data_IF_735830634080
#
_entry.id   IF_735830634080
#
_cell.length_a   1.000
_cell.length_b   1.000
_cell.length_c   1.000
_cell.angle_alpha   90.00
_cell.angle_beta   90.00
_cell.angle_gamma   90.00
#
_symmetry.space_group_name_H-M   'P 1'
#
loop_
_entity.id
_entity.type
_entity.pdbx_description
1 polymer ?
#
# COMPACT_ATOMS: atom_id res chain seq x y z
N UNK A 1 5.49 -12.77 3.10
CA UNK A 1 5.72 -11.63 3.95
C UNK A 1 5.52 -12.44 5.25
N UNK A 2 4.77 -13.30 5.87
CA UNK A 2 4.64 -13.77 7.22
C UNK A 2 5.91 -14.55 7.77
N UNK A 3 7.18 -15.26 6.92
CA UNK A 3 7.91 -15.46 7.35
C UNK A 3 8.85 -14.57 7.74
N UNK A 4 8.71 -13.26 7.28
CA UNK A 4 9.70 -12.15 7.75
C UNK A 4 9.03 -11.39 9.40
N UNK A 5 7.93 -11.66 9.45
CA UNK A 5 7.52 -11.10 10.65
C UNK A 5 7.73 -12.22 11.70
N UNK A 6 7.61 -13.83 11.48
CA UNK A 6 8.27 -14.43 12.42
C UNK A 6 9.45 -14.80 12.72
N UNK A 7 10.45 -14.60 11.89
CA UNK A 7 11.55 -14.50 11.97
C UNK A 7 11.95 -12.93 12.83
N UNK A 8 11.17 -11.64 12.83
CA UNK A 8 11.36 -10.63 13.67
C UNK A 8 11.07 -10.93 15.05
N UNK A 9 9.65 -11.00 15.00
CA UNK A 9 9.45 -11.13 16.30
C UNK A 9 9.83 -11.62 17.13
N UNK A 10 10.30 -12.95 17.49
CA UNK A 10 11.39 -13.80 18.48
C UNK A 10 12.62 -12.70 18.90
N UNK A 11 13.45 -12.45 17.85
CA UNK A 11 14.63 -11.37 18.17
C UNK A 11 13.58 -9.90 19.16
N UNK A 12 12.85 -9.41 18.93
CA UNK A 12 12.25 -7.80 19.61
C UNK A 12 12.20 -8.90 20.63
N UNK A 13 11.45 -9.92 20.79
CA UNK A 13 10.61 -10.29 22.06
C UNK A 13 12.29 -10.67 23.22
N UNK A 14 13.12 -12.00 22.44
CA UNK A 14 14.47 -11.56 23.23
C UNK A 14 14.93 -10.94 24.05
N UNK A 15 15.06 -9.55 23.22
CA UNK A 15 15.44 -7.95 23.76
C UNK A 15 15.04 -7.46 24.84
N UNK A 16 13.64 -8.34 25.47
CA UNK A 16 13.07 -7.21 26.02
C UNK A 16 11.65 -6.29 25.51
N UNK A 17 11.61 -6.58 24.26
CA UNK A 17 10.72 -5.28 23.24
C UNK A 17 9.36 -6.35 23.34
N UNK A 18 8.65 -5.64 23.00
CA UNK A 18 6.87 -6.12 22.77
C UNK A 18 6.37 -5.55 21.88
N UNK A 19 5.47 -6.19 20.87
CA UNK A 19 4.88 -6.26 19.68
C UNK A 19 3.97 -6.06 20.38
N UNK A 20 2.71 -4.84 19.93
CA UNK A 20 1.28 -4.54 20.05
C UNK A 20 0.87 -4.69 18.87
N UNK A 21 -0.39 -4.73 18.61
CA UNK A 21 -1.31 -5.35 17.59
C UNK A 21 -2.55 -4.81 17.76
N UNK A 22 -3.49 -4.17 17.24
CA UNK A 22 -4.85 -3.09 16.90
C UNK A 22 -4.68 -2.28 18.03
N UNK A 23 -3.49 -1.61 18.50
CA UNK A 23 -2.75 -0.74 19.50
C UNK A 23 -2.88 0.67 18.47
N UNK A 24 -3.99 1.58 18.29
CA UNK A 24 -3.95 2.84 17.47
C UNK A 24 -3.06 3.96 18.45
N UNK A 25 -1.85 4.48 18.11
CA UNK A 25 -1.34 5.59 18.98
C UNK A 25 -2.16 6.88 18.13
N UNK A 26 -2.83 7.72 19.52
CA UNK A 26 -3.35 8.97 18.79
C UNK A 26 -2.76 9.91 18.74
N UNK A 27 -1.34 10.14 20.11
CA UNK A 27 -0.80 10.89 19.76
C UNK A 27 0.82 10.84 20.37
N UNK A 28 2.04 11.58 19.97
CA UNK A 28 2.91 12.14 20.92
C UNK A 28 2.82 12.83 21.91
N UNK A 29 3.35 12.15 22.89
CA UNK A 29 3.46 13.11 23.86
C UNK A 29 4.62 13.70 24.19
N UNK A 30 4.34 15.13 24.02
CA UNK A 30 5.88 16.20 23.97
C UNK A 30 5.77 16.67 25.40
N UNK A 31 7.17 17.00 26.32
CA UNK A 31 7.30 17.38 26.98
C UNK A 31 8.28 18.26 26.91
N UNK A 32 8.58 19.74 27.45
CA UNK A 32 9.72 20.99 27.47
C UNK A 32 10.33 20.37 25.89
N UNK A 33 9.57 20.34 24.81
CA UNK A 33 9.62 20.24 23.21
C UNK A 33 10.43 18.84 23.07
N UNK A 34 10.59 17.52 24.14
CA UNK A 34 11.21 16.74 24.22
C UNK A 34 9.84 15.46 23.60
N UNK A 35 10.09 14.68 22.95
CA UNK A 35 9.00 13.32 22.72
C UNK A 35 9.31 12.51 24.32
N UNK A 36 8.59 12.41 24.67
CA UNK A 36 8.50 11.27 26.09
C UNK A 36 7.38 10.31 26.12
N UNK A 37 6.76 10.05 24.81
CA UNK A 37 6.24 8.40 24.86
C UNK A 37 4.89 8.96 23.79
N UNK A 38 4.02 7.89 23.60
CA UNK A 38 3.13 8.18 23.04
C UNK A 38 1.46 7.96 23.84
N UNK A 39 0.25 8.67 23.09
CA UNK A 39 -0.94 8.31 23.98
C UNK A 39 -1.25 7.72 23.23
N UNK A 40 -2.00 6.40 23.47
CA UNK A 40 -3.30 5.61 22.69
C UNK A 40 -4.52 5.84 22.93
N UNK A 41 -5.42 5.60 21.63
CA UNK A 41 -6.84 5.50 21.37
C UNK A 41 -7.27 5.63 22.68
N UNK A 42 -7.06 4.85 23.75
CA UNK A 42 -8.03 4.63 24.58
C UNK A 42 -7.44 5.05 26.05
N UNK A 43 -6.78 6.17 25.65
CA UNK A 43 -6.00 6.69 26.66
C UNK A 43 -5.11 6.86 27.86
N UNK A 44 -4.47 5.26 27.75
CA UNK A 44 -3.51 4.96 27.78
C UNK A 44 -1.98 5.85 27.53
N UNK A 45 -0.68 5.57 28.74
CA UNK A 45 0.89 6.32 28.11
C UNK A 45 1.49 5.52 27.99
N UNK A 46 2.45 5.06 27.30
CA UNK A 46 3.38 4.36 26.73
C UNK A 46 4.80 5.31 27.09
N UNK A 47 5.30 5.11 28.24
CA UNK A 47 6.29 6.17 28.12
C UNK A 47 7.63 5.49 27.49
N UNK A 48 8.30 6.16 26.92
CA UNK A 48 9.46 6.26 25.66
C UNK A 48 10.86 7.58 25.80
N UNK A 49 12.14 6.93 25.69
CA UNK A 49 13.21 8.07 25.70
C UNK A 49 13.12 8.18 24.67
N UNK A 50 12.53 7.78 23.48
CA UNK A 50 12.85 8.31 22.10
C UNK A 50 11.39 7.71 21.38
N UNK A 51 10.97 8.31 20.75
CA UNK A 51 9.59 8.05 19.28
C UNK A 51 9.96 7.79 18.19
N UNK A 52 9.83 6.52 17.54
CA UNK A 52 10.26 7.03 15.68
C UNK A 52 8.93 6.28 15.39
N UNK A 53 8.51 7.34 14.08
CA UNK A 53 7.06 7.47 13.51
C UNK A 53 7.68 6.76 11.68
N UNK A 54 6.90 6.15 11.64
CA UNK A 54 6.84 5.64 9.96
C UNK A 54 5.19 6.16 9.23
N UNK A 55 4.78 6.75 9.79
CA UNK A 55 3.39 6.52 9.44
C UNK A 55 3.64 8.13 8.49
N UNK A 56 4.38 8.39 8.13
CA UNK A 56 4.97 9.94 6.93
C UNK A 56 5.45 11.01 7.58
N UNK A 57 5.59 12.26 7.39
CA UNK A 57 6.31 13.00 8.03
C UNK A 57 4.90 13.75 8.10
N UNK A 58 3.84 14.39 7.02
CA UNK A 58 2.71 14.79 7.07
C UNK A 58 1.95 14.31 8.44
N UNK A 59 1.91 12.88 8.16
CA UNK A 59 0.76 12.52 9.29
C UNK A 59 0.88 12.57 10.87
N UNK A 60 2.83 12.32 10.73
CA UNK A 60 3.71 12.35 12.24
C UNK A 60 3.52 14.29 12.59
N UNK A 61 3.54 15.12 12.08
CA UNK A 61 3.39 16.40 12.16
C UNK A 61 2.38 16.99 12.62
N UNK A 62 1.60 16.82 11.44
CA UNK A 62 -0.03 17.59 11.14
C UNK A 62 -0.89 16.41 12.24
N UNK A 63 -1.08 15.08 12.79
CA UNK A 63 -2.06 14.55 13.11
C UNK A 63 -1.25 14.02 14.74
N UNK A 64 -0.02 13.48 15.08
CA UNK A 64 0.28 13.21 15.74
C UNK A 64 1.07 14.04 16.48
N UNK A 65 1.41 15.02 16.62
CA UNK A 65 1.82 16.15 17.44
C UNK A 65 1.04 17.45 18.15
N UNK A 66 0.46 17.59 18.82
CA UNK A 66 -0.65 17.89 19.20
C UNK A 66 -0.54 19.74 20.26
N UNK A 67 0.37 19.26 20.76
CA UNK A 67 1.33 20.61 21.37
C UNK A 67 1.73 21.14 20.77
N UNK A 68 1.89 23.04 20.83
CA UNK A 68 3.17 23.79 20.40
C UNK A 68 4.48 23.79 20.32
N UNK A 69 5.38 23.34 19.59
CA UNK A 69 6.60 23.08 19.57
C UNK A 69 7.44 24.09 18.91
N UNK A 70 8.46 24.45 19.29
CA UNK A 70 9.37 25.84 19.03
C UNK A 70 9.62 25.64 17.30
N UNK A 71 9.94 24.47 16.98
CA UNK A 71 10.28 24.46 15.65
C UNK A 71 9.22 23.47 14.88
N UNK A 72 8.02 23.72 15.18
CA UNK A 72 7.10 22.80 14.51
C UNK A 72 6.53 23.09 13.21
N UNK A 73 6.62 24.32 13.30
CA UNK A 73 5.90 25.26 12.15
C UNK A 73 6.87 25.43 11.22
N UNK A 74 8.33 25.05 11.27
CA UNK A 74 9.33 25.33 10.21
C UNK A 74 8.88 23.38 9.20
N UNK A 75 9.31 22.27 10.08
CA UNK A 75 9.20 21.16 10.07
C UNK A 75 7.56 21.26 9.16
N UNK A 76 6.65 21.55 9.22
CA UNK A 76 5.40 21.50 8.72
C UNK A 76 5.41 22.20 7.33
N UNK A 77 6.02 23.14 7.47
CA UNK A 77 6.07 24.24 5.98
C UNK A 77 6.87 23.40 5.35
N UNK A 78 8.34 22.31 5.47
CA UNK A 78 8.95 22.25 4.87
C UNK A 78 8.07 20.84 4.34
N UNK A 79 7.64 20.08 5.28
CA UNK A 79 7.00 19.31 4.93
C UNK A 79 5.58 19.22 4.17
N UNK A 80 4.71 20.48 4.02
CA UNK A 80 4.16 20.76 2.80
C UNK A 80 4.62 21.33 1.31
N UNK A 81 5.65 21.17 1.29
CA UNK A 81 6.67 21.24 0.07
C UNK A 81 6.64 20.07 -0.31
N UNK A 82 6.55 19.37 -0.19
CA UNK A 82 6.94 18.08 -0.68
C UNK A 82 6.08 17.44 -1.33
N UNK A 83 6.00 17.33 -2.70
CA UNK A 83 5.06 16.34 -3.38
C UNK A 83 4.97 15.16 -2.80
N UNK A 84 3.56 14.73 -2.97
CA UNK A 84 3.10 13.37 -2.63
C UNK A 84 4.17 12.51 -3.99
N UNK A 85 4.55 10.98 -3.41
CA UNK A 85 4.97 10.37 -4.16
C UNK A 85 4.00 9.73 -5.24
N UNK A 86 4.12 9.15 -6.11
CA UNK A 86 3.48 8.31 -6.91
C UNK A 86 2.60 6.96 -6.46
N UNK A 87 1.44 6.97 -6.27
CA UNK A 87 0.43 5.93 -5.49
C UNK A 87 0.98 4.55 -7.10
N UNK A 88 0.06 3.34 -6.08
CA UNK A 88 -0.22 2.16 -6.80
C UNK A 88 -1.55 1.86 -7.20
N UNK A 89 -2.26 1.08 -8.11
CA UNK A 89 -3.07 0.71 -7.68
C UNK A 89 -3.36 -1.35 -8.17
N UNK A 90 -3.61 -2.11 -7.38
CA UNK A 90 -3.78 -3.27 -7.56
C UNK A 90 -4.67 -4.03 -7.47
N UNK A 91 -5.19 -5.23 -8.41
CA UNK A 91 -6.04 -5.75 -8.54
C UNK A 91 -5.69 -7.37 -7.98
N UNK A 92 -6.40 -7.24 -7.18
CA UNK A 92 -6.20 -8.90 -6.70
C UNK A 92 -7.30 -9.70 -7.37
N UNK A 93 -7.14 -11.20 -8.22
CA UNK A 93 -7.43 -12.36 -8.64
C UNK A 93 -7.61 -13.61 -7.56
N UNK A 94 -8.81 -13.54 -7.04
CA UNK A 94 -8.81 -15.33 -6.77
C UNK A 94 -9.63 -15.76 -7.91
N UNK A 95 -9.30 -17.05 -7.75
CA UNK A 95 -9.40 -18.58 -8.40
C UNK A 95 -9.79 -19.68 -7.99
N UNK A 96 -10.83 -20.31 -8.63
CA UNK A 96 -11.50 -21.45 -7.76
C UNK A 96 -10.87 -22.95 -8.95
N UNK A 97 -9.47 -22.25 -8.78
CA UNK A 97 -8.68 -23.44 -9.28
C UNK A 97 -7.24 -23.61 -9.00
N UNK A 98 -6.30 -24.68 -8.91
CA UNK A 98 -5.29 -24.64 -7.85
C UNK A 98 -4.17 -24.28 -9.37
N UNK A 99 -2.91 -23.30 -8.62
CA UNK A 99 -1.90 -22.78 -9.55
C UNK A 99 -1.53 -23.89 -10.45
N UNK A 100 -1.11 -25.24 -9.96
CA UNK A 100 -0.71 -26.21 -10.26
C UNK A 100 -1.70 -26.62 -11.90
N UNK A 101 -2.93 -26.82 -11.83
CA UNK A 101 -3.91 -26.36 -12.93
C UNK A 101 -3.49 -25.14 -13.82
N UNK A 102 -3.60 -24.45 -13.30
CA UNK A 102 -3.33 -23.30 -14.52
C UNK A 102 -1.84 -23.05 -15.08
N UNK A 103 -1.18 -24.14 -14.50
CA UNK A 103 0.71 -24.06 -14.18
C UNK A 103 1.29 -22.69 -14.37
N UNK A 104 0.47 -21.71 -13.03
CA UNK A 104 0.99 -20.50 -12.67
C UNK A 104 2.24 -20.24 -12.57
N UNK A 105 3.07 -19.44 -13.22
CA UNK A 105 4.89 -19.40 -13.05
C UNK A 105 5.25 -18.73 -11.92
N UNK A 106 6.39 -19.26 -10.83
CA UNK A 106 6.83 -18.56 -10.13
C UNK A 106 7.67 -17.71 -10.20
N UNK A 107 7.87 -16.89 -11.32
CA UNK A 107 8.28 -15.48 -11.38
C UNK A 107 7.28 -14.84 -11.85
N UNK A 108 8.08 -13.31 -11.22
CA UNK A 108 6.82 -12.47 -11.57
C UNK A 108 6.93 -11.68 -13.26
N UNK A 109 6.12 -11.05 -13.92
CA UNK A 109 6.49 -10.32 -15.05
C UNK A 109 6.29 -8.87 -14.67
N UNK A 110 6.99 -7.85 -15.57
CA UNK A 110 7.22 -7.12 -15.71
C UNK A 110 6.92 -6.36 -17.25
N UNK A 111 5.58 -5.91 -16.81
CA UNK A 111 5.32 -5.18 -18.71
C UNK A 111 5.68 -4.17 -18.89
N UNK A 112 6.27 -3.28 -19.70
CA UNK A 112 6.07 -2.22 -20.00
C UNK A 112 5.63 -2.33 -21.61
N UNK A 113 4.39 -0.71 -21.69
CA UNK A 113 3.90 -0.35 -23.08
C UNK A 113 4.61 -0.37 -24.19
N UNK A 114 5.79 0.28 -23.60
CA UNK A 114 6.85 0.78 -24.70
C UNK A 114 8.59 0.75 -24.09
N UNK A 115 9.54 1.29 -25.28
CA UNK A 115 11.03 1.66 -24.37
C UNK A 115 11.05 2.84 -24.05
N UNK A 116 10.49 3.68 -24.23
CA UNK A 116 10.36 5.34 -23.66
C UNK A 116 9.73 5.09 -22.43
N UNK A 117 9.90 4.57 -20.95
CA UNK A 117 9.76 4.45 -20.20
C UNK A 117 8.93 5.53 -19.23
N UNK A 118 9.69 6.86 -19.52
CA UNK A 118 9.75 8.42 -18.56
C UNK A 118 8.62 8.99 -19.33
N UNK A 119 8.27 9.34 -21.08
CA UNK A 119 7.55 9.81 -21.53
C UNK A 119 6.20 9.30 -21.23
N UNK A 120 5.92 7.63 -21.13
CA UNK A 120 4.86 7.17 -21.08
C UNK A 120 4.51 6.64 -19.26
N UNK A 121 5.36 7.08 -18.65
CA UNK A 121 4.88 7.06 -17.45
C UNK A 121 4.31 8.56 -17.24
N UNK A 122 4.76 9.98 -17.65
CA UNK A 122 4.30 11.02 -17.34
C UNK A 122 3.22 11.59 -18.22
N UNK A 123 2.95 10.80 -19.54
CA UNK A 123 1.68 11.00 -20.45
C UNK A 123 1.04 10.41 -19.47
N UNK A 124 0.84 8.81 -18.68
CA UNK A 124 -0.29 8.34 -18.34
C UNK A 124 -0.88 9.11 -16.80
N UNK A 125 0.34 9.89 -15.87
CA UNK A 125 -0.32 10.58 -15.31
C UNK A 125 -0.63 12.26 -15.45
N UNK A 126 -0.14 12.16 -16.60
CA UNK A 126 -1.54 13.70 -17.50
C UNK A 126 -3.08 13.05 -17.87
N UNK A 127 -2.92 11.84 -18.29
CA UNK A 127 -4.14 11.41 -19.06
C UNK A 127 -4.24 9.93 -18.56
N UNK A 128 -4.77 9.50 -17.47
CA UNK A 128 -5.36 8.01 -17.19
C UNK A 128 -5.88 7.18 -18.36
N UNK A 129 -6.62 7.95 -19.51
CA UNK A 129 -7.30 7.26 -20.32
C UNK A 129 -6.35 6.49 -21.21
N UNK A 130 -5.23 6.74 -21.19
CA UNK A 130 -4.30 6.32 -22.19
C UNK A 130 -3.67 4.74 -21.58
N UNK A 131 -3.14 3.98 -22.20
CA UNK A 131 -2.62 2.63 -21.93
C UNK A 131 -1.67 2.54 -21.13
N UNK A 132 -1.56 1.57 -20.02
CA UNK A 132 -0.72 1.60 -18.56
C UNK A 132 0.31 1.44 -18.98
N UNK A 133 1.11 2.30 -18.52
CA UNK A 133 2.74 2.26 -18.68
C UNK A 133 3.75 1.30 -18.55
N UNK A 134 3.46 0.43 -17.44
CA UNK A 134 3.66 -0.38 -16.76
C UNK A 134 2.88 -1.35 -15.83
N UNK A 135 2.41 -2.86 -15.94
CA UNK A 135 2.05 -3.84 -15.14
C UNK A 135 3.10 -4.67 -14.70
N UNK A 136 3.13 -4.52 -13.17
CA UNK A 136 3.68 -5.78 -12.32
C UNK A 136 2.84 -7.40 -11.89
N UNK A 137 3.11 -8.46 -12.74
CA UNK A 137 2.22 -9.21 -12.08
C UNK A 137 3.17 -10.30 -11.52
N UNK A 138 2.58 -10.76 -10.19
CA UNK A 138 2.69 -11.81 -9.53
C UNK A 138 1.35 -12.40 -9.35
N UNK A 139 2.44 -14.00 -8.64
CA UNK A 139 1.51 -15.16 -8.49
C UNK A 139 2.01 -15.68 -7.25
N UNK A 140 0.99 -15.20 -5.96
CA UNK A 140 1.58 -15.07 -4.56
C UNK A 140 1.27 -16.81 -4.23
N UNK A 141 0.28 -17.25 -4.84
CA UNK A 141 0.15 -18.71 -4.39
C UNK A 141 0.76 -19.90 -5.19
N UNK A 142 1.61 -19.33 -6.15
CA UNK A 142 2.24 -20.49 -7.01
C UNK A 142 3.88 -20.63 -5.91
N UNK A 143 3.78 -19.21 -5.44
CA UNK A 143 5.40 -19.31 -4.61
C UNK A 143 4.96 -19.52 -3.11
N UNK A 144 3.89 -19.96 -2.85
CA UNK A 144 3.69 -20.14 -1.01
C UNK A 144 3.71 -21.55 -0.85
N UNK A 145 4.40 -22.22 -0.52
CA UNK A 145 4.42 -23.53 -0.13
C UNK A 145 3.53 -24.10 0.36
N UNK A 146 2.58 -23.14 1.58
CA UNK A 146 1.78 -23.58 2.53
C UNK A 146 0.37 -23.37 1.69
N UNK A 147 0.25 -22.58 0.36
CA UNK A 147 -0.72 -22.26 -0.06
C UNK A 147 -2.06 -23.44 -0.03
N UNK A 148 -1.31 -24.45 -1.01
CA UNK A 148 -2.35 -25.38 -1.24
C UNK A 148 -3.13 -26.48 0.00
N UNK A 149 -2.19 -26.11 1.14
CA UNK A 149 -2.20 -26.72 2.42
C UNK A 149 -3.73 -25.85 2.70
N UNK A 150 -3.49 -24.51 3.12
CA UNK A 150 -4.41 -23.68 3.44
C UNK A 150 -5.88 -23.55 2.79
N UNK A 151 -5.64 -23.52 1.56
CA UNK A 151 -6.61 -23.18 0.47
C UNK A 151 -6.13 -23.90 -0.79
N UNK A 152 -6.58 -25.42 -0.71
CA UNK A 152 -6.80 -26.53 -1.95
C UNK A 152 -7.70 -25.56 -2.74
N UNK A 153 -7.22 -26.02 -3.88
CA UNK A 153 -7.81 -26.15 -5.59
C UNK A 153 -8.49 -24.30 -5.56
N UNK A 154 -7.67 -23.52 -5.06
CA UNK A 154 -7.20 -22.26 -5.17
C UNK A 154 -6.00 -21.30 -5.28
N UNK A 155 -5.95 -20.78 -6.68
CA UNK A 155 -4.89 -19.42 -7.04
C UNK A 155 -5.08 -18.19 -7.02
N UNK A 156 -4.71 -17.33 -6.64
CA UNK A 156 -4.22 -15.84 -6.97
C UNK A 156 -3.36 -15.50 -7.69
N UNK A 157 -3.57 -14.42 -8.48
CA UNK A 157 -2.51 -13.18 -9.17
C UNK A 157 -2.72 -12.27 -8.48
N UNK A 158 -2.06 -11.39 -8.62
CA UNK A 158 -1.88 -9.87 -8.34
C UNK A 158 -1.46 -9.00 -9.26
N UNK A 159 -1.70 -8.17 -9.57
CA UNK A 159 -1.51 -7.32 -10.64
C UNK A 159 -1.27 -5.84 -10.12
N UNK A 160 0.03 -5.05 -10.70
CA UNK A 160 -0.26 -3.88 -10.07
C UNK A 160 0.22 -2.71 -10.90
N UNK A 161 -0.45 -1.46 -10.78
CA UNK A 161 0.04 -0.39 -11.88
C UNK A 161 0.60 0.53 -11.33
N UNK A 162 1.57 2.18 -11.56
CA UNK A 162 1.67 3.37 -11.08
C UNK A 162 0.37 3.89 -11.50
N UNK A 163 0.29 5.05 -10.33
CA UNK A 163 -1.04 5.51 -10.55
C UNK A 163 -1.05 7.05 -9.50
N UNK A 164 -2.17 8.09 -9.86
CA UNK A 164 -1.63 9.37 -8.90
C UNK A 164 -3.29 9.37 -8.18
N UNK A 165 -2.95 10.06 -7.19
CA UNK A 165 -4.07 10.91 -6.46
C UNK A 165 -5.15 11.97 -7.15
N UNK A 166 -4.23 12.36 -8.21
CA UNK A 166 -4.79 13.42 -8.63
C UNK A 166 -6.00 12.56 -9.53
N UNK A 167 -5.67 11.51 -10.49
CA UNK A 167 -6.73 10.74 -10.93
C UNK A 167 -8.08 10.54 -10.12
N UNK A 168 -7.98 10.33 -8.49
CA UNK A 168 -9.40 10.03 -7.77
C UNK A 168 -9.46 11.26 -6.74
N UNK A 169 -8.48 12.28 -6.99
CA UNK A 169 -9.19 13.68 -6.39
C UNK A 169 -10.50 13.74 -6.28
N UNK A 170 -11.68 14.04 -7.14
CA UNK A 170 -13.21 14.58 -7.23
C UNK A 170 -13.32 13.51 -6.42
N UNK A 171 -13.21 12.36 -5.68
CA UNK A 171 -13.89 11.38 -4.75
C UNK A 171 -13.58 11.62 -3.58
N UNK A 172 -12.23 12.26 -2.99
CA UNK A 172 -11.47 12.23 -2.04
C UNK A 172 -12.70 12.75 -0.74
N UNK A 173 -13.26 13.91 -0.83
CA UNK A 173 -14.78 13.97 0.06
C UNK A 173 -15.71 13.17 0.06
N UNK A 174 -15.93 12.00 -0.90
CA UNK A 174 -16.41 10.91 -0.27
C UNK A 174 -16.38 9.52 0.55
N UNK A 175 -17.45 9.21 0.99
CA UNK A 175 -17.28 7.90 2.34
C UNK A 175 -16.87 7.17 1.65
N UNK A 176 -16.26 5.90 2.68
CA UNK A 176 -15.56 4.67 2.11
C UNK A 176 -17.31 4.04 1.82
N UNK A 177 -16.79 3.35 0.47
CA UNK A 177 -17.90 2.44 0.24
C UNK A 177 -19.05 2.71 -0.15
N UNK A 178 -19.45 4.34 -0.23
CA UNK A 178 -20.38 5.05 -0.71
C UNK A 178 -20.19 6.21 -1.75
N UNK A 179 -19.35 5.63 -2.51
CA UNK A 179 -19.03 6.48 -3.97
C UNK A 179 -19.71 6.04 -5.30
N UNK A 180 -19.75 7.11 -6.14
CA UNK A 180 -20.89 7.04 -6.92
C UNK A 180 -20.80 6.32 -8.50
N UNK A 181 -21.84 6.31 -9.36
CA UNK A 181 -21.67 5.39 -10.31
C UNK A 181 -20.32 5.67 -11.26
N UNK A 182 -19.96 6.81 -11.13
CA UNK A 182 -18.69 6.97 -12.46
C UNK A 182 -17.29 6.89 -11.88
N UNK A 183 -17.76 6.84 -9.86
CA UNK A 183 -16.37 5.73 -9.41
C UNK A 183 -16.00 4.83 -10.03
N UNK A 184 -17.50 4.12 -9.82
CA UNK A 184 -17.17 2.01 -10.02
C UNK A 184 -17.12 1.99 -11.62
N UNK A 185 -17.53 2.85 -12.66
CA UNK A 185 -17.39 3.00 -13.94
C UNK A 185 -15.55 3.20 -13.91
N UNK A 186 -14.86 3.83 -13.59
CA UNK A 186 -13.38 4.59 -13.63
C UNK A 186 -12.88 3.40 -13.10
N UNK A 187 -12.90 2.80 -12.07
CA UNK A 187 -12.48 1.33 -11.59
C UNK A 187 -12.65 0.15 -12.30
N UNK A 188 -14.18 -0.38 -12.57
CA UNK A 188 -14.15 -1.18 -13.70
C UNK A 188 -13.77 -1.00 -14.99
N UNK A 189 -13.18 0.04 -16.04
CA UNK A 189 -12.20 0.29 -16.82
C UNK A 189 -10.97 0.24 -16.27
N UNK A 190 -10.22 0.56 -15.36
CA UNK A 190 -9.24 0.32 -14.74
C UNK A 190 -8.78 -1.06 -14.68
N UNK A 191 -9.45 -1.90 -13.79
CA UNK A 191 -10.02 -2.92 -13.67
C UNK A 191 -9.93 -3.86 -15.09
N UNK A 192 -10.14 -3.14 -16.05
CA UNK A 192 -10.32 -4.13 -17.46
C UNK A 192 -9.18 -4.13 -18.00
N UNK A 193 -8.07 -2.91 -17.92
CA UNK A 193 -6.82 -2.49 -18.19
C UNK A 193 -6.42 -3.72 -17.52
N UNK A 194 -6.04 -3.97 -16.47
CA UNK A 194 -5.15 -4.63 -16.15
C UNK A 194 -5.56 -6.41 -16.34
N UNK A 195 -7.01 -6.35 -16.10
CA UNK A 195 -7.05 -7.61 -16.49
C UNK A 195 -6.14 -8.38 -17.58
N UNK A 196 -6.74 -7.37 -19.07
CA UNK A 196 -6.03 -7.85 -20.12
C UNK A 196 -4.55 -7.86 -19.87
N UNK A 197 -3.86 -7.37 -19.17
CA UNK A 197 -2.45 -7.49 -19.08
C UNK A 197 -2.25 -8.79 -18.51
N UNK A 198 -2.82 -9.32 -17.49
CA UNK A 198 -3.20 -10.50 -16.79
C UNK A 198 -3.04 -11.64 -18.00
N UNK A 199 -4.26 -11.52 -18.74
CA UNK A 199 -4.25 -12.29 -19.72
C UNK A 199 -3.26 -12.40 -21.18
N UNK A 200 -2.92 -11.40 -21.03
CA UNK A 200 -1.65 -11.39 -22.29
C UNK A 200 -0.72 -12.19 -21.79
N UNK A 201 -0.37 -12.23 -20.68
CA UNK A 201 0.98 -13.84 -20.17
C UNK A 201 0.40 -14.78 -19.38
N UNK A 202 -1.33 -15.05 -19.04
CA UNK A 202 -1.50 -16.28 -18.41
C UNK A 202 -2.94 -15.96 -19.53
N UNK A 203 -3.30 -16.57 -20.67
CA UNK A 203 -4.38 -16.68 -21.17
C UNK A 203 -5.34 -17.81 -20.84
N UNK A 204 -5.20 -18.80 -20.47
CA UNK A 204 -5.38 -19.80 -19.92
C UNK A 204 -6.76 -19.26 -18.43
N UNK A 205 -6.73 -18.02 -17.61
CA UNK A 205 -7.19 -17.82 -17.19
C UNK A 205 -9.13 -17.05 -17.50
N UNK A 206 -8.41 -16.82 -18.61
CA UNK A 206 -9.83 -16.67 -19.73
C UNK A 206 -11.13 -16.83 -19.76
#
# INVERSE_FOLDING_TARGET
SSGIYKTILPTIESHGGTVLVNAEVKSIVIENNVAVGVKMTNDDIISATSVISDIGVKNTFEKLILSPVSYLDKITSEANELKPSVSHVALYIGLNVSDEYLNLPKHNFWIYSNYNLDDSFDNYLADNSLDLPLAYISFPSAKDPSWKINHPNTATIQVLTLSSFEHYKEWSDSSWMKRNIEYNNFKDELKNKLLDKVISVVPQIK
#
